data_IF_992883843644
#
_entry.id   IF_992883843644
#
_cell.length_a   1.000
_cell.length_b   1.000
_cell.length_c   1.000
_cell.angle_alpha   90.00
_cell.angle_beta   90.00
_cell.angle_gamma   90.00
#
_symmetry.space_group_name_H-M   'P 1'
#
loop_
_entity.id
_entity.type
_entity.pdbx_description
1 polymer ?
#
# COMPACT_ATOMS: atom_id res chain seq x y z
N UNK A 1 26.76 -1.36 17.96
CA UNK A 1 25.09 -2.14 17.93
C UNK A 1 23.92 -1.16 17.24
N UNK A 2 23.05 -1.30 16.84
CA UNK A 2 21.92 -0.48 16.16
C UNK A 2 21.29 0.41 17.30
N UNK A 3 21.04 1.50 16.95
CA UNK A 3 20.10 1.82 18.15
C UNK A 3 19.72 3.39 18.24
N UNK A 4 18.70 4.11 18.85
CA UNK A 4 18.15 5.40 18.47
C UNK A 4 18.68 6.23 18.26
N UNK A 5 20.39 6.41 18.66
CA UNK A 5 20.94 7.39 17.99
C UNK A 5 21.85 7.29 16.69
N UNK A 6 21.59 5.45 16.28
CA UNK A 6 22.24 5.40 15.04
C UNK A 6 21.80 6.29 13.87
N UNK A 7 22.80 6.67 13.03
CA UNK A 7 22.87 7.46 11.46
C UNK A 7 22.14 6.42 10.72
N UNK A 8 21.52 7.12 9.28
CA UNK A 8 21.52 6.44 8.26
C UNK A 8 22.57 5.28 7.63
N UNK A 9 23.73 5.58 7.82
CA UNK A 9 24.66 5.18 7.24
C UNK A 9 25.16 3.59 8.17
N UNK A 10 25.26 3.95 9.54
CA UNK A 10 24.79 2.58 10.56
C UNK A 10 24.40 2.08 10.62
N UNK A 11 22.76 2.25 10.27
CA UNK A 11 22.23 1.39 9.57
C UNK A 11 21.78 0.94 8.37
N UNK A 12 22.07 1.18 7.49
CA UNK A 12 22.93 1.08 6.14
C UNK A 12 23.78 -0.54 6.23
N UNK A 13 25.11 0.06 6.95
CA UNK A 13 25.95 -0.74 7.42
C UNK A 13 25.39 -2.31 7.96
N UNK A 14 24.48 -2.58 8.97
CA UNK A 14 24.35 -2.82 10.00
C UNK A 14 23.14 -3.84 9.08
N UNK A 15 22.17 -3.13 7.55
CA UNK A 15 21.39 -4.31 6.86
C UNK A 15 21.97 -5.01 6.07
N UNK A 16 23.35 -4.19 5.52
CA UNK A 16 24.35 -4.91 4.64
C UNK A 16 24.61 -6.50 5.37
N UNK A 17 24.83 -6.35 6.89
CA UNK A 17 25.17 -7.56 7.44
C UNK A 17 24.09 -8.90 7.44
N UNK A 18 22.70 -8.50 7.45
CA UNK A 18 21.59 -9.11 7.24
C UNK A 18 21.40 -10.01 5.57
N UNK A 19 22.30 -8.95 4.78
CA UNK A 19 21.60 -9.87 3.21
C UNK A 19 21.62 -11.30 3.18
N UNK A 20 20.65 -11.74 2.05
CA UNK A 20 20.28 -12.94 2.59
C UNK A 20 20.16 -13.40 0.34
N UNK A 21 21.03 -13.51 -0.24
CA UNK A 21 21.44 -13.94 -1.78
C UNK A 21 20.43 -15.23 -2.03
N UNK A 22 19.91 -15.89 -1.22
CA UNK A 22 19.12 -17.09 -1.90
C UNK A 22 17.81 -16.30 -1.61
N UNK A 23 17.36 -15.72 -0.83
CA UNK A 23 15.87 -14.33 -0.23
C UNK A 23 15.97 -13.45 -1.72
N UNK A 24 16.70 -12.62 -1.71
CA UNK A 24 16.92 -12.17 -3.02
C UNK A 24 16.54 -12.63 -4.59
N UNK A 25 17.22 -14.15 -4.77
CA UNK A 25 16.84 -14.70 -5.66
C UNK A 25 15.50 -15.31 -5.90
N UNK A 26 14.89 -15.68 -4.45
CA UNK A 26 13.66 -15.82 -4.44
C UNK A 26 12.46 -14.32 -4.68
N UNK A 27 13.03 -13.14 -4.91
CA UNK A 27 12.02 -11.95 -4.96
C UNK A 27 11.90 -11.72 -6.21
N UNK A 28 11.97 -12.10 -7.32
CA UNK A 28 11.79 -11.51 -8.47
C UNK A 28 10.66 -12.63 -8.74
N UNK A 29 10.36 -13.83 -8.30
CA UNK A 29 9.02 -14.55 -8.66
C UNK A 29 7.66 -13.82 -8.04
N UNK A 30 7.94 -12.60 -7.17
CA UNK A 30 7.25 -11.70 -6.89
C UNK A 30 7.06 -10.45 -7.40
N UNK A 31 7.74 -10.59 -8.35
CA UNK A 31 7.53 -9.31 -9.35
C UNK A 31 8.56 -8.13 -8.44
N UNK A 32 9.22 -8.25 -7.43
CA UNK A 32 10.41 -7.42 -6.66
C UNK A 32 11.46 -7.20 -7.57
N UNK A 33 11.90 -5.97 -7.62
CA UNK A 33 13.15 -5.14 -8.49
C UNK A 33 14.04 -5.63 -7.40
N UNK A 34 15.42 -6.32 -7.86
CA UNK A 34 16.05 -6.68 -7.06
C UNK A 34 17.59 -6.46 -7.01
N UNK A 35 17.53 -5.48 -8.39
CA UNK A 35 18.95 -4.04 -8.26
C UNK A 35 20.14 -3.67 -7.31
N UNK A 36 19.18 -3.30 -5.86
CA UNK A 36 19.44 -3.24 -5.26
C UNK A 36 19.12 -3.60 -3.70
N UNK A 37 18.01 -4.55 -3.75
CA UNK A 37 17.69 -5.74 -2.52
C UNK A 37 18.97 -6.45 -2.30
N UNK A 38 18.72 -6.30 -0.64
CA UNK A 38 19.61 -7.00 0.64
C UNK A 38 18.91 -8.36 0.75
N UNK A 39 17.20 -8.81 0.68
CA UNK A 39 16.95 -9.76 0.74
C UNK A 39 16.46 -10.26 2.20
N UNK A 40 16.12 -8.82 3.23
CA UNK A 40 15.60 -9.11 4.21
C UNK A 40 14.24 -9.46 4.22
N UNK A 41 13.75 -10.29 5.60
CA UNK A 41 12.76 -10.25 5.36
C UNK A 41 11.46 -8.92 6.05
N UNK A 42 10.62 -8.25 5.64
CA UNK A 42 9.81 -7.46 6.41
C UNK A 42 9.72 -7.59 8.17
N UNK A 43 9.41 -9.19 8.45
CA UNK A 43 9.53 -9.20 10.09
C UNK A 43 10.88 -8.62 10.64
N UNK A 44 12.29 -8.80 9.70
CA UNK A 44 13.91 -8.22 10.45
C UNK A 44 13.73 -7.15 10.34
N UNK A 45 13.12 -6.73 8.81
CA UNK A 45 13.50 -5.07 9.01
C UNK A 45 12.47 -3.88 10.10
N UNK A 46 11.27 -4.92 10.06
CA UNK A 46 10.27 -4.10 11.39
C UNK A 46 10.69 -4.39 12.88
N UNK A 47 11.67 -5.71 13.32
CA UNK A 47 12.71 -5.62 14.29
C UNK A 47 13.91 -4.37 14.45
N UNK A 48 14.35 -3.99 13.04
CA UNK A 48 15.63 -3.30 13.07
C UNK A 48 14.71 -1.72 13.25
N UNK A 49 13.68 -1.75 12.37
CA UNK A 49 13.32 -0.42 12.89
C UNK A 49 12.63 -0.21 14.34
N UNK A 50 11.99 -1.21 15.18
CA UNK A 50 11.89 -1.20 16.61
C UNK A 50 13.11 -0.80 17.27
N UNK A 51 14.11 -1.17 17.46
CA UNK A 51 15.59 -0.94 18.03
C UNK A 51 16.00 0.48 17.47
N UNK A 52 15.91 0.70 16.42
CA UNK A 52 16.35 2.14 15.26
C UNK A 52 15.19 3.47 16.32
N UNK A 53 14.04 2.97 16.33
CA UNK A 53 13.15 4.47 16.38
C UNK A 53 12.35 5.11 15.52
N UNK A 54 11.37 5.82 15.64
CA UNK A 54 11.08 7.04 14.88
C UNK A 54 12.34 7.75 14.38
N UNK A 55 12.30 8.32 13.42
CA UNK A 55 13.31 9.52 12.88
C UNK A 55 12.92 10.20 11.61
N UNK A 56 12.49 11.41 11.62
CA UNK A 56 11.95 11.42 10.22
C UNK A 56 13.54 12.18 9.27
N UNK A 57 14.22 12.74 9.51
CA UNK A 57 15.56 12.88 9.21
C UNK A 57 16.62 12.05 8.71
N UNK A 58 16.54 10.87 9.43
CA UNK A 58 17.45 9.87 9.46
C UNK A 58 16.51 8.95 8.07
N UNK A 59 15.21 8.67 8.27
CA UNK A 59 14.27 8.46 7.16
C UNK A 59 14.65 8.59 5.66
N UNK A 60 14.80 9.73 5.95
CA UNK A 60 14.74 10.42 4.58
C UNK A 60 15.92 10.48 4.02
N UNK A 61 17.45 10.08 4.74
CA UNK A 61 18.88 9.64 4.30
C UNK A 61 18.27 7.94 4.08
N UNK A 62 17.91 7.24 4.62
CA UNK A 62 18.00 6.05 4.11
C UNK A 62 17.09 5.82 2.95
N UNK A 63 15.79 6.49 2.80
CA UNK A 63 15.18 6.89 1.25
C UNK A 63 15.90 7.01 0.64
N UNK A 64 17.24 7.63 0.26
CA UNK A 64 17.87 8.11 -0.24
C UNK A 64 18.65 7.19 -1.02
N UNK A 65 19.47 6.45 -0.18
CA UNK A 65 20.03 5.06 -0.79
C UNK A 65 19.65 4.51 -1.74
N UNK A 66 18.69 4.56 -2.16
CA UNK A 66 18.22 3.56 -2.86
C UNK A 66 18.26 1.89 -2.63
N UNK A 67 18.65 0.97 -1.66
CA UNK A 67 18.43 0.78 -1.24
C UNK A 67 16.86 0.27 -0.70
N UNK A 68 16.38 -1.18 -1.35
CA UNK A 68 15.77 -1.55 -0.94
C UNK A 68 14.81 -1.68 0.43
N UNK A 69 15.55 -2.54 1.25
CA UNK A 69 15.24 -2.81 2.93
C UNK A 69 15.83 -1.19 3.06
N UNK A 70 16.56 -0.54 2.90
CA UNK A 70 16.62 0.58 3.69
C UNK A 70 15.50 1.90 3.16
N UNK A 71 14.89 1.72 2.02
CA UNK A 71 13.63 2.50 2.06
C UNK A 71 12.50 1.89 2.67
N UNK A 72 12.28 0.23 3.11
CA UNK A 72 10.97 0.20 3.91
C UNK A 72 11.88 0.50 5.12
N UNK A 73 12.95 0.55 5.63
CA UNK A 73 13.10 0.58 7.12
C UNK A 73 12.72 2.44 7.17
N UNK A 74 13.08 3.29 5.92
CA UNK A 74 12.70 4.38 6.14
C UNK A 74 11.00 4.67 6.66
N UNK A 75 10.48 3.93 5.59
CA UNK A 75 8.83 4.13 5.93
C UNK A 75 8.13 3.93 7.05
N UNK A 76 8.81 2.40 7.84
CA UNK A 76 8.63 2.46 9.17
C UNK A 76 9.29 3.17 10.54
N UNK A 77 10.29 4.02 9.79
CA UNK A 77 10.91 5.00 10.84
C UNK A 77 10.25 6.68 10.84
N UNK A 78 9.46 6.57 9.89
CA UNK A 78 9.25 8.19 9.70
C UNK A 78 8.38 8.59 10.15
N UNK A 79 8.16 9.68 11.07
CA UNK A 79 7.15 10.17 11.49
C UNK A 79 5.75 10.90 11.30
N UNK A 80 4.90 10.02 10.96
CA UNK A 80 4.18 10.72 10.09
C UNK A 80 3.04 12.16 10.28
N UNK A 81 3.31 12.33 11.49
CA UNK A 81 2.67 13.97 11.62
C UNK A 81 3.51 14.79 10.88
N UNK A 82 5.17 14.94 10.45
CA UNK A 82 5.89 15.32 9.83
C UNK A 82 5.64 15.21 8.70
N UNK A 83 5.60 14.15 8.07
CA UNK A 83 4.97 13.62 6.73
C UNK A 83 4.39 14.78 5.98
N UNK A 84 4.80 15.32 5.06
CA UNK A 84 4.13 16.23 3.98
C UNK A 84 3.61 15.96 2.49
N UNK A 85 2.38 16.22 2.28
CA UNK A 85 2.08 15.41 0.56
C UNK A 85 3.28 15.90 -0.06
N UNK A 86 4.01 17.01 -0.20
CA UNK A 86 5.37 17.28 -1.25
C UNK A 86 6.40 15.92 -0.97
N UNK A 87 6.81 15.73 0.37
CA UNK A 87 7.55 15.01 0.34
C UNK A 87 7.16 13.38 0.29
N UNK A 88 5.40 13.45 0.23
CA UNK A 88 5.03 11.91 0.04
C UNK A 88 5.00 11.90 -1.59
N UNK A 89 4.54 12.78 -2.56
CA UNK A 89 4.37 12.73 -4.05
C UNK A 89 6.07 12.93 -4.26
N UNK A 90 7.19 13.06 -3.91
CA UNK A 90 8.79 12.97 -4.08
C UNK A 90 9.19 11.60 -3.75
N UNK A 91 8.33 10.47 -2.66
CA UNK A 91 9.07 9.50 -2.49
C UNK A 91 8.01 8.62 -3.47
N UNK A 92 7.21 9.36 -3.67
CA UNK A 92 5.82 8.15 -5.15
C UNK A 92 6.93 8.70 -6.49
N UNK A 93 7.97 9.12 -6.70
CA UNK A 93 8.63 8.78 -8.07
C UNK A 93 9.33 7.70 -7.52
N UNK A 94 10.08 7.46 -6.92
CA UNK A 94 10.94 6.00 -6.59
C UNK A 94 9.76 4.96 -6.60
N UNK A 95 8.75 4.81 -6.36
CA UNK A 95 7.78 3.43 -6.53
C UNK A 95 7.88 2.79 -7.60
N UNK A 96 8.78 1.54 -7.53
CA UNK A 96 9.22 0.48 -8.47
C UNK A 96 8.91 -0.94 -7.56
N UNK A 97 8.18 -1.47 -6.69
CA UNK A 97 7.75 -2.64 -6.36
C UNK A 97 5.94 -2.35 -5.62
N UNK A 98 5.49 -3.29 -5.47
CA UNK A 98 3.73 -3.20 -4.92
C UNK A 98 4.00 -3.52 -3.58
N UNK A 99 5.51 -3.71 -2.54
CA UNK A 99 5.09 -3.31 -1.25
C UNK A 99 6.11 -2.47 -0.68
N UNK A 100 6.63 -1.67 -1.45
CA UNK A 100 7.49 -0.35 -0.82
C UNK A 100 5.97 0.35 -0.85
N UNK A 101 5.35 0.04 -2.48
CA UNK A 101 3.42 0.69 -2.44
C UNK A 101 3.16 0.63 -0.96
N UNK A 102 2.82 -0.92 -0.97
CA UNK A 102 1.47 -1.08 0.28
C UNK A 102 2.17 -0.29 1.40
N UNK A 103 3.54 -0.64 1.91
CA UNK A 103 3.98 -0.16 2.98
C UNK A 103 3.95 1.50 3.16
N UNK A 104 4.30 2.19 1.98
CA UNK A 104 3.87 3.42 1.70
C UNK A 104 2.52 4.00 2.43
N UNK A 105 1.35 3.63 1.34
CA UNK A 105 0.27 3.40 1.41
C UNK A 105 -0.32 3.53 3.13
N UNK A 106 -0.07 2.65 3.97
CA UNK A 106 -0.64 2.23 5.57
C UNK A 106 0.08 3.59 5.89
N UNK A 107 1.36 4.60 6.05
CA UNK A 107 1.93 5.48 6.36
C UNK A 107 1.04 6.57 5.85
N UNK A 108 1.09 7.14 4.52
CA UNK A 108 0.04 7.52 4.19
C UNK A 108 -1.15 7.99 3.93
N UNK A 109 -1.93 6.86 4.59
CA UNK A 109 -3.23 6.83 5.90
C UNK A 109 -2.82 6.88 7.34
N UNK A 110 -2.06 6.55 7.78
CA UNK A 110 -1.55 7.26 9.06
C UNK A 110 -1.42 8.56 9.35
N UNK A 111 -0.36 9.28 8.01
CA UNK A 111 -0.45 10.29 8.39
C UNK A 111 -1.34 11.51 7.67
N UNK A 112 -2.17 10.86 7.61
CA UNK A 112 -4.17 11.88 7.16
C UNK A 112 -3.76 12.67 5.57
N UNK A 113 -3.12 11.44 4.88
CA UNK A 113 -2.63 12.79 3.18
C UNK A 113 -3.88 11.92 2.51
N UNK A 114 -5.04 12.28 3.16
CA UNK A 114 -5.99 11.02 1.57
C UNK A 114 -6.26 12.03 0.65
N UNK A 115 -6.06 13.41 0.91
CA UNK A 115 -6.13 14.41 -0.53
C UNK A 115 -5.26 13.69 -1.71
N UNK A 116 -4.36 13.12 -1.40
CA UNK A 116 -3.28 12.52 -2.30
C UNK A 116 -4.30 11.14 -3.10
N UNK A 117 -5.02 10.64 -2.62
CA UNK A 117 -5.66 9.82 -3.14
C UNK A 117 -6.32 9.84 -4.88
N UNK A 118 -6.55 10.97 -5.19
CA UNK A 118 -7.71 11.54 -6.13
C UNK A 118 -6.00 11.71 -7.15
N UNK A 119 -4.83 12.57 -7.30
CA UNK A 119 -4.05 12.90 -7.95
C UNK A 119 -3.30 10.68 -8.42
N UNK A 120 -3.02 10.67 -7.30
CA UNK A 120 -2.37 9.28 -7.74
C UNK A 120 -3.00 8.77 -8.60
N UNK A 121 -4.31 8.54 -8.28
CA UNK A 121 -5.21 7.55 -8.84
C UNK A 121 -5.33 7.61 -11.09
N UNK A 122 -5.12 9.52 -10.73
CA UNK A 122 -4.76 10.12 -11.82
C UNK A 122 -3.35 10.14 -12.74
N UNK A 123 -2.14 9.50 -12.20
CA UNK A 123 -1.19 9.24 -12.48
C UNK A 123 -1.03 8.31 -13.40
N UNK A 124 -0.63 7.83 -14.69
CA UNK A 124 -0.11 6.95 -15.17
C UNK A 124 1.07 6.12 -14.87
N UNK A 125 1.61 6.40 -14.15
CA UNK A 125 2.78 5.50 -13.91
C UNK A 125 2.11 4.74 -12.96
N UNK A 126 2.60 3.08 -12.72
CA UNK A 126 1.73 1.89 -12.28
C UNK A 126 1.86 1.80 -10.85
N UNK A 127 2.75 1.99 -10.22
CA UNK A 127 3.59 1.96 -8.68
C UNK A 127 2.51 2.86 -8.20
N UNK A 128 2.94 4.29 -8.62
CA UNK A 128 1.93 5.44 -8.38
C UNK A 128 0.42 5.42 -8.28
N UNK A 129 -0.35 5.52 -9.50
CA UNK A 129 -1.64 4.74 -8.99
C UNK A 129 -2.05 3.84 -8.36
N UNK A 130 -0.81 2.58 -8.31
CA UNK A 130 -1.39 1.86 -7.26
C UNK A 130 -1.62 1.75 -5.91
N UNK A 131 -0.90 3.40 -5.30
CA UNK A 131 -0.83 3.99 -4.19
C UNK A 131 -2.13 4.18 -3.72
N UNK A 132 -2.79 4.92 -4.98
CA UNK A 132 -4.22 5.15 -4.77
C UNK A 132 -5.18 3.95 -3.74
N UNK A 133 -5.27 3.21 -4.39
CA UNK A 133 -5.99 1.99 -4.56
C UNK A 133 -5.48 1.35 -2.91
N UNK A 134 -4.18 1.01 -2.36
CA UNK A 134 -3.65 0.88 -1.66
C UNK A 134 -4.04 1.57 -0.35
N UNK A 135 -4.07 2.76 -0.87
CA UNK A 135 -4.66 4.03 0.55
C UNK A 135 -6.04 3.56 0.88
N UNK A 136 -7.02 3.57 -0.77
CA UNK A 136 -8.53 2.64 -0.01
C UNK A 136 -8.03 2.07 0.65
N UNK A 137 -7.76 0.87 0.40
CA UNK A 137 -8.01 -0.36 1.01
C UNK A 137 -7.17 -0.39 2.85
N UNK A 138 -6.47 0.20 2.71
CA UNK A 138 -5.84 0.34 3.94
C UNK A 138 -6.53 1.53 5.09
N UNK A 139 -7.38 2.69 4.06
CA UNK A 139 -8.01 3.36 5.23
C UNK A 139 -9.48 2.72 5.56
N UNK A 140 -9.81 1.70 4.66
CA UNK A 140 -11.03 1.15 4.96
C UNK A 140 -10.97 0.47 6.37
N UNK A 141 -9.38 0.01 6.30
CA UNK A 141 -9.21 -1.12 7.47
C UNK A 141 -9.24 -0.09 8.74
N UNK A 142 -8.42 0.44 8.36
CA UNK A 142 -7.26 0.91 9.61
C UNK A 142 -8.53 2.88 10.53
N UNK A 143 -9.02 3.50 9.07
CA UNK A 143 -9.64 4.72 9.99
C UNK A 143 -11.10 4.08 10.35
N UNK A 144 -10.93 3.50 11.44
CA UNK A 144 -12.08 3.02 11.78
C UNK A 144 -13.14 3.58 12.49
N UNK A 145 -12.89 5.51 12.68
CA UNK A 145 -13.86 6.13 13.36
C UNK A 145 -14.12 7.21 12.12
N UNK A 146 -13.70 7.01 10.80
CA UNK A 146 -13.57 8.17 9.68
C UNK A 146 -15.27 7.43 9.23
N UNK A 147 -16.09 9.00 9.12
CA UNK A 147 -17.48 8.47 8.54
C UNK A 147 -17.73 7.29 7.65
N UNK A 148 -18.62 6.76 7.61
CA UNK A 148 -18.31 5.86 6.32
C UNK A 148 -18.70 6.82 4.64
N UNK A 149 -19.39 7.89 5.18
CA UNK A 149 -19.71 8.67 3.49
C UNK A 149 -18.47 9.19 3.07
N UNK A 150 -17.16 9.08 3.88
CA UNK A 150 -15.81 9.19 3.62
C UNK A 150 -15.17 8.19 2.79
N UNK A 151 -15.11 6.99 3.18
CA UNK A 151 -15.00 6.09 2.43
C UNK A 151 -15.59 5.49 1.12
N UNK A 152 -17.03 5.51 1.54
CA UNK A 152 -17.67 5.06 -0.04
C UNK A 152 -17.59 6.53 -1.28
N UNK A 153 -17.35 7.42 -0.99
CA UNK A 153 -16.95 8.76 -1.59
C UNK A 153 -15.85 8.35 -2.80
N UNK A 154 -14.99 7.01 -2.46
CA UNK A 154 -13.76 6.66 -3.48
C UNK A 154 -14.30 5.97 -4.72
N UNK A 155 -15.48 5.04 -4.39
CA UNK A 155 -16.18 4.28 -4.82
C UNK A 155 -16.52 4.57 -6.35
N UNK A 156 -16.34 5.54 -6.83
CA UNK A 156 -16.31 6.22 -8.01
C UNK A 156 -15.00 6.25 -8.62
N UNK A 157 -14.21 6.52 -7.92
CA UNK A 157 -12.85 6.37 -8.14
C UNK A 157 -11.97 4.53 -8.78
N UNK A 158 -12.70 3.83 -7.83
CA UNK A 158 -12.58 2.96 -7.95
C UNK A 158 -13.33 2.25 -9.34
N UNK A 159 -14.45 2.72 -10.12
CA UNK A 159 -15.27 2.40 -10.75
C UNK A 159 -14.23 2.97 -12.64
N UNK A 160 -13.98 4.36 -12.07
CA UNK A 160 -13.23 4.73 -12.89
C UNK A 160 -11.80 4.06 -13.58
N UNK A 161 -11.38 3.38 -12.95
CA UNK A 161 -10.29 2.83 -12.74
C UNK A 161 -10.22 1.28 -12.79
N UNK A 162 -11.35 0.73 -13.02
CA UNK A 162 -11.68 -0.92 -12.71
C UNK A 162 -11.15 -1.46 -14.35
N UNK A 163 -11.31 -0.33 -15.46
CA UNK A 163 -10.67 -1.19 -16.60
C UNK A 163 -9.08 -1.12 -17.30
N UNK A 164 -8.46 -0.97 -15.69
CA UNK A 164 -6.67 -0.35 -16.11
C UNK A 164 -6.51 -2.18 -15.84
N UNK A 165 -5.36 -2.46 -16.86
CA UNK A 165 -5.07 -3.92 -17.12
C UNK A 165 -3.70 -4.55 -16.73
N UNK A 166 -3.27 -3.46 -15.91
CA UNK A 166 -1.89 -3.68 -15.38
C UNK A 166 -1.79 -4.46 -14.58
N UNK A 167 -1.23 -5.26 -13.94
CA UNK A 167 -1.24 -6.13 -12.86
C UNK A 167 -1.55 -5.42 -11.30
N UNK A 168 -0.46 -5.15 -11.18
CA UNK A 168 -0.33 -4.41 -9.69
C UNK A 168 -1.39 -3.27 -9.50
N UNK A 169 -2.24 -3.17 -10.70
CA UNK A 169 -2.84 -1.71 -10.44
C UNK A 169 -4.25 -2.62 -10.44
N UNK A 170 -4.71 -3.28 -11.17
CA UNK A 170 -5.75 -4.06 -10.74
C UNK A 170 -6.14 -4.70 -9.84
N UNK A 171 -5.40 -5.83 -8.95
CA UNK A 171 -5.39 -6.15 -7.86
C UNK A 171 -5.63 -4.82 -6.93
N UNK A 172 -4.49 -3.91 -6.91
CA UNK A 172 -4.90 -2.87 -5.94
C UNK A 172 -6.23 -2.52 -5.84
N UNK A 173 -6.68 -1.98 -7.22
CA UNK A 173 -8.62 -1.86 -7.26
C UNK A 173 -9.57 -2.57 -6.93
N UNK A 174 -9.48 -3.98 -7.39
CA UNK A 174 -9.86 -5.35 -6.48
C UNK A 174 -10.23 -4.80 -5.15
N UNK A 175 -8.36 -4.75 -4.35
CA UNK A 175 -8.94 -5.52 -2.95
C UNK A 175 -9.02 -3.58 -1.96
N UNK A 176 -9.11 -2.82 -2.90
CA UNK A 176 -9.85 -1.34 -2.14
C UNK A 176 -11.41 -1.73 -2.18
N UNK A 177 -11.93 -2.15 -3.37
CA UNK A 177 -13.12 -2.33 -3.80
C UNK A 177 -13.67 -3.49 -2.26
N UNK A 178 -13.03 -4.77 -2.19
CA UNK A 178 -13.22 -5.58 -1.37
C UNK A 178 -13.07 -5.27 0.04
N UNK A 179 -12.22 -4.11 0.34
CA UNK A 179 -11.81 -3.67 1.99
C UNK A 179 -13.30 -2.63 1.93
N UNK A 180 -13.34 -1.69 1.33
CA UNK A 180 -14.65 -0.83 1.50
C UNK A 180 -15.89 -1.78 1.56
N UNK A 181 -15.69 -3.05 1.12
CA UNK A 181 -17.13 -3.55 1.31
C UNK A 181 -17.36 -4.80 2.58
N UNK A 182 -15.88 -5.10 3.08
CA UNK A 182 -15.59 -5.78 3.99
C UNK A 182 -15.84 -4.78 5.51
N UNK A 183 -15.70 -3.92 5.39
CA UNK A 183 -15.65 -2.68 6.40
C UNK A 183 -16.91 -2.68 7.56
N UNK A 184 -17.99 -2.66 7.44
CA UNK A 184 -19.27 -2.83 7.97
C UNK A 184 -20.70 -2.40 7.21
N UNK A 185 -21.54 -2.72 7.64
CA UNK A 185 -23.34 -2.99 6.97
C UNK A 185 -22.91 -1.81 5.96
N UNK A 186 -23.26 -0.30 6.47
CA UNK A 186 -23.73 1.07 5.70
C UNK A 186 -22.10 0.67 4.16
N UNK A 187 -21.01 0.02 4.09
CA UNK A 187 -20.18 0.43 3.31
C UNK A 187 -20.08 -0.69 2.05
N UNK A 188 -20.87 -1.80 2.84
CA UNK A 188 -20.50 -3.87 1.75
C UNK A 188 -21.96 -3.67 1.33
N UNK A 189 -23.34 -2.97 1.27
CA UNK A 189 -23.98 -2.76 0.21
C UNK A 189 -23.97 -2.27 -0.98
N UNK A 190 -23.10 -0.64 -0.91
CA UNK A 190 -22.60 0.08 -2.06
C UNK A 190 -21.38 -0.71 -2.86
N UNK A 191 -20.39 -1.35 -1.93
CA UNK A 191 -19.40 -1.73 -2.83
C UNK A 191 -19.96 -3.11 -3.34
N UNK A 192 -21.08 -3.89 -2.78
CA UNK A 192 -21.43 -5.10 -3.38
C UNK A 192 -21.97 -5.03 -4.59
N UNK A 193 -23.02 -3.29 -4.95
CA UNK A 193 -23.63 -3.15 -5.69
C UNK A 193 -22.64 -2.54 -6.65
N UNK A 194 -21.69 -1.98 -6.71
CA UNK A 194 -20.41 -1.87 -7.47
C UNK A 194 -19.92 -2.99 -8.11
N UNK A 195 -19.46 -4.08 -7.56
CA UNK A 195 -19.06 -5.20 -7.58
C UNK A 195 -19.97 -6.06 -8.67
N UNK A 196 -21.13 -5.78 -8.83
CA UNK A 196 -22.00 -6.68 -9.22
C UNK A 196 -22.23 -5.95 -10.76
N UNK A 197 -22.19 -4.44 -11.18
CA UNK A 197 -21.66 -3.95 -12.11
C UNK A 197 -21.25 -4.14 -12.75
N UNK A 198 -19.31 -4.36 -11.83
CA UNK A 198 -18.47 -4.80 -12.78
C UNK A 198 -18.16 -5.73 -13.17
N UNK A 199 -18.85 -7.37 -12.73
CA UNK A 199 -19.14 -8.37 -13.24
C UNK A 199 -20.11 -8.48 -14.49
N UNK A 200 -20.48 -7.27 -14.54
CA UNK A 200 -21.01 -7.16 -15.76
C UNK A 200 -20.77 -6.58 -17.21
N UNK A 201 -19.58 -6.07 -16.82
CA UNK A 201 -18.81 -4.91 -17.93
C UNK A 201 -18.36 -6.13 -19.20
N UNK A 202 -18.50 -5.70 -20.41
CA UNK A 202 -17.87 -5.54 -21.67
C UNK A 202 -16.21 -5.63 -20.96
N UNK A 203 -15.48 -5.04 -20.39
CA UNK A 203 -14.30 -4.92 -20.62
C UNK A 203 -13.67 -6.46 -19.44
N UNK A 204 -12.48 -6.86 -19.72
CA UNK A 204 -12.40 -8.12 -19.08
C UNK A 204 -11.50 -8.36 -17.71
N UNK A 205 -11.13 -6.59 -17.17
CA UNK A 205 -9.98 -6.13 -16.43
C UNK A 205 -11.72 -6.28 -15.47
N UNK A 206 -12.11 -5.16 -15.45
CA UNK A 206 -13.54 -4.67 -14.33
C UNK A 206 -14.14 -5.92 -14.46
N UNK A 207 -14.80 -6.65 -15.26
CA UNK A 207 -15.11 -8.16 -14.84
C UNK A 207 -14.60 -9.28 -14.07
N UNK A 208 -13.46 -9.35 -14.46
CA UNK A 208 -12.25 -9.86 -13.49
C UNK A 208 -12.66 -9.53 -11.79
N UNK A 209 -12.38 -8.05 -11.68
CA UNK A 209 -12.38 -7.08 -10.56
C UNK A 209 -13.67 -7.77 -9.75
N UNK A 210 -15.01 -7.34 -10.27
CA UNK A 210 -16.35 -7.47 -10.37
C UNK A 210 -16.66 -8.97 -9.86
N UNK A 211 -16.29 -10.01 -10.55
CA UNK A 211 -16.49 -10.90 -10.31
C UNK A 211 -15.78 -11.51 -8.72
N UNK A 212 -14.69 -11.11 -8.58
CA UNK A 212 -13.36 -11.59 -7.25
C UNK A 212 -14.37 -11.39 -6.22
N UNK A 213 -14.94 -9.69 -6.56
CA UNK A 213 -15.33 -9.12 -5.58
C UNK A 213 -16.96 -9.77 -4.94
N UNK A 214 -17.48 -9.83 -5.60
CA UNK A 214 -18.40 -10.26 -5.45
C UNK A 214 -18.55 -11.98 -4.87
N UNK A 215 -17.85 -12.75 -5.33
CA UNK A 215 -17.62 -14.14 -4.74
C UNK A 215 -17.05 -13.78 -3.11
N UNK A 216 -15.94 -12.50 -2.96
CA UNK A 216 -16.03 -13.06 -1.41
C UNK A 216 -16.99 -11.50 -0.40
N UNK A 217 -17.66 -10.87 -0.83
CA UNK A 217 -18.35 -9.66 -0.31
C UNK A 217 -19.65 -10.24 -0.10
N UNK A 218 -20.34 -11.67 -0.97
CA UNK A 218 -21.81 -12.84 -0.73
C UNK A 218 -21.18 -13.57 0.13
N UNK A 219 -19.95 -13.89 -0.06
CA UNK A 219 -19.80 -14.87 1.23
C UNK A 219 -20.25 -15.32 2.89
N UNK A 220 -20.86 -16.10 2.77
CA UNK A 220 -22.23 -16.01 4.39
C UNK A 220 -21.11 -16.01 5.28
N UNK A 221 -19.41 -16.35 5.63
CA UNK A 221 -18.65 -16.37 6.65
C UNK A 221 -18.32 -14.47 6.76
N UNK A 222 -18.88 -14.18 5.35
CA UNK A 222 -18.56 -12.06 6.07
C UNK A 222 -19.58 -11.59 6.68
N UNK A 223 -20.57 -12.17 5.59
CA UNK A 223 -22.26 -11.53 6.14
C UNK A 223 -22.42 -11.72 7.62
N UNK A 224 -22.12 -13.39 8.15
CA UNK A 224 -22.00 -13.54 9.38
C UNK A 224 -21.68 -12.71 10.37
N UNK A 225 -20.32 -11.43 10.08
CA UNK A 225 -19.33 -11.07 10.86
C UNK A 225 -19.34 -9.48 10.82
N UNK A 226 -20.19 -9.59 9.64
CA UNK A 226 -20.15 -7.81 9.52
C UNK A 226 -21.68 -7.35 10.25
N UNK A 227 -20.76 -6.56 10.81
CA UNK A 227 -21.32 -5.59 11.92
C UNK A 227 -21.80 -4.08 11.30
#
# INVERSE_FOLDING_TARGET
MIGPSSDAAELIAHLQTLRSEENVAGMARFGIVTGHALGISNPDIKAVARVAKKDHVRATQLWRSDIREARLLALYTVEPKRLTMEEARNWANDFNSWEIVDCAADLFVEARLDELISDFAADEREFVRRTAFAMIAGAAVHLKKEPDATILAWLPLIEAHAGDPRNFVRKAVNWALRNIGKRNLACHAPALALARILAESPDKTARWIGKDAVRELAGEKLLARLR
#
